data_IF_828274041738
#
_entry.id   IF_828274041738
#
_cell.length_a   1.000
_cell.length_b   1.000
_cell.length_c   1.000
_cell.angle_alpha   90.00
_cell.angle_beta   90.00
_cell.angle_gamma   90.00
#
_symmetry.space_group_name_H-M   'P 1'
#
loop_
_entity.id
_entity.type
_entity.pdbx_description
1 polymer ?
#
# COMPACT_ATOMS: atom_id res chain seq x y z
N UNK A 1 -1.12 20.85 25.96
CA UNK A 1 0.24 20.97 25.28
C UNK A 1 -0.08 21.98 23.79
N UNK A 2 0.26 23.07 23.74
CA UNK A 2 0.55 23.02 22.08
C UNK A 2 1.94 23.07 21.84
N UNK A 3 2.00 22.01 20.80
CA UNK A 3 3.91 22.28 20.17
C UNK A 3 3.95 22.97 19.70
N UNK A 4 4.94 24.08 19.68
CA UNK A 4 5.23 25.52 18.63
C UNK A 4 6.14 25.25 17.43
N UNK A 5 6.12 25.46 16.13
CA UNK A 5 6.64 25.02 15.45
C UNK A 5 8.13 25.45 15.34
N UNK A 6 9.32 25.15 14.93
CA UNK A 6 10.60 25.78 15.02
C UNK A 6 10.64 26.12 13.64
N UNK A 7 10.92 27.49 13.08
CA UNK A 7 11.38 28.22 11.86
C UNK A 7 12.71 28.50 11.68
N UNK A 8 12.93 28.21 9.95
CA UNK A 8 14.63 28.84 10.09
C UNK A 8 15.12 29.82 9.91
N UNK A 9 13.95 30.65 10.01
CA UNK A 9 14.41 32.39 9.55
C UNK A 9 15.07 32.93 10.93
N UNK A 10 15.91 32.57 11.69
CA UNK A 10 16.43 33.18 13.16
C UNK A 10 15.01 34.47 13.67
N UNK A 11 15.94 35.27 14.27
CA UNK A 11 14.96 36.71 14.12
C UNK A 11 14.30 37.54 13.24
N UNK A 12 12.87 37.12 13.52
CA UNK A 12 12.11 37.32 12.93
C UNK A 12 11.68 39.38 13.40
N UNK A 13 12.11 40.30 12.10
CA UNK A 13 11.89 41.35 12.96
C UNK A 13 10.44 42.42 12.56
N UNK A 14 10.35 42.21 11.22
CA UNK A 14 9.06 42.94 10.76
C UNK A 14 8.23 42.06 10.74
N UNK A 15 7.92 40.70 9.88
CA UNK A 15 6.65 40.53 9.41
C UNK A 15 7.11 38.78 9.41
N UNK A 16 6.11 38.59 10.40
CA UNK A 16 6.09 36.88 10.85
C UNK A 16 5.66 36.10 9.44
N UNK A 17 4.37 36.40 9.05
CA UNK A 17 3.48 35.91 8.11
C UNK A 17 4.45 35.96 7.11
N UNK A 18 5.48 37.02 6.50
CA UNK A 18 6.13 36.95 5.06
C UNK A 18 7.51 36.14 5.43
N UNK A 19 8.00 36.32 6.82
CA UNK A 19 9.01 34.87 6.94
C UNK A 19 8.76 33.69 6.54
N UNK A 20 7.48 33.47 7.50
CA UNK A 20 7.12 31.82 7.57
C UNK A 20 6.62 31.67 5.96
N UNK A 21 6.19 32.22 5.45
CA UNK A 21 5.89 31.76 4.16
C UNK A 21 6.67 31.56 3.06
N UNK A 22 7.80 32.19 3.15
CA UNK A 22 9.17 31.42 2.85
C UNK A 22 9.71 30.32 3.17
N UNK A 23 9.23 30.33 4.18
CA UNK A 23 10.47 28.80 5.14
C UNK A 23 9.61 27.73 4.13
N UNK A 24 10.43 27.01 4.59
CA UNK A 24 10.78 25.28 3.97
C UNK A 24 8.60 24.60 4.80
N UNK A 25 8.35 25.08 5.92
CA UNK A 25 6.52 24.76 6.19
C UNK A 25 5.79 25.17 5.24
N UNK A 26 5.57 26.00 4.60
CA UNK A 26 4.67 26.60 3.44
C UNK A 26 5.53 26.32 1.94
N UNK A 27 6.24 25.20 1.99
CA UNK A 27 7.20 25.17 0.69
C UNK A 27 5.78 24.81 -0.34
N UNK A 28 6.29 24.86 -1.72
CA UNK A 28 4.71 24.11 -2.83
C UNK A 28 5.26 23.15 -2.79
N UNK A 29 4.06 21.87 -2.91
CA UNK A 29 3.88 20.52 -2.90
C UNK A 29 3.56 20.26 -4.07
N UNK A 30 4.44 18.74 -4.66
CA UNK A 30 3.88 18.38 -6.13
C UNK A 30 3.34 17.49 -5.80
N UNK A 31 1.71 16.95 -5.81
CA UNK A 31 1.41 15.52 -5.72
C UNK A 31 2.26 14.72 -7.10
N UNK A 32 2.58 13.38 -6.83
CA UNK A 32 3.06 12.65 -7.47
C UNK A 32 1.78 11.83 -7.91
N UNK A 33 2.04 12.16 -9.70
CA UNK A 33 1.12 11.44 -10.80
C UNK A 33 1.06 9.93 -11.14
N UNK A 34 -0.56 9.64 -11.07
CA UNK A 34 -0.34 8.10 -11.24
C UNK A 34 -0.39 8.04 -12.83
N UNK A 35 -0.63 8.82 -13.67
CA UNK A 35 -0.09 8.37 -15.34
C UNK A 35 0.66 9.72 -15.51
N UNK A 36 1.51 9.07 -16.94
CA UNK A 36 1.96 10.48 -17.91
C UNK A 36 3.32 10.31 -17.22
N UNK A 37 4.20 11.94 -17.54
CA UNK A 37 5.51 11.89 -17.18
C UNK A 37 5.54 11.83 -15.24
N UNK A 38 6.33 11.09 -15.50
CA UNK A 38 7.01 11.29 -13.89
C UNK A 38 6.14 10.06 -13.49
N UNK A 39 4.89 9.22 -13.77
CA UNK A 39 4.27 8.27 -13.10
C UNK A 39 4.97 7.15 -12.45
N UNK A 40 6.18 6.55 -13.89
CA UNK A 40 6.47 5.23 -13.54
C UNK A 40 6.87 4.94 -12.14
N UNK A 41 6.84 4.07 -11.35
CA UNK A 41 6.95 3.38 -9.84
C UNK A 41 8.03 1.90 -10.53
N UNK A 42 9.16 1.84 -10.19
CA UNK A 42 9.69 0.56 -10.39
C UNK A 42 8.89 -0.90 -9.39
N UNK A 43 8.42 -0.10 -8.05
CA UNK A 43 7.58 -1.24 -6.91
C UNK A 43 6.12 -0.46 -6.54
N UNK A 44 4.74 -1.37 -7.27
CA UNK A 44 3.69 -0.56 -6.65
C UNK A 44 3.25 -0.97 -5.02
N UNK A 45 2.60 -0.14 -4.94
CA UNK A 45 1.75 -0.58 -3.42
C UNK A 45 1.97 -1.59 -2.93
N UNK A 46 1.49 -2.70 -3.75
CA UNK A 46 1.35 -4.40 -3.52
C UNK A 46 2.59 -4.91 -4.15
N UNK A 47 3.58 -4.31 -4.62
CA UNK A 47 4.60 -5.28 -5.05
C UNK A 47 4.36 -6.80 -4.01
N UNK A 48 4.39 -8.09 -4.72
CA UNK A 48 4.15 -9.27 -4.17
C UNK A 48 5.51 -9.19 -3.16
N UNK A 49 5.37 -10.03 -1.80
CA UNK A 49 6.36 -10.41 -1.04
C UNK A 49 6.42 -11.67 -2.38
N UNK A 50 8.42 -11.43 -2.80
CA UNK A 50 9.38 -12.77 -3.26
C UNK A 50 8.06 -14.33 -2.83
N UNK A 51 7.12 -14.38 -3.45
CA UNK A 51 6.75 -16.40 -3.19
C UNK A 51 6.71 -16.71 -4.65
N UNK A 52 8.30 -16.68 -5.16
CA UNK A 52 8.70 -17.49 -6.54
C UNK A 52 9.02 -19.01 -6.35
N UNK A 53 8.18 -19.43 -5.34
CA UNK A 53 8.59 -20.94 -5.27
C UNK A 53 7.17 -21.86 -4.89
N UNK A 54 6.83 -22.63 -5.56
CA UNK A 54 6.31 -23.70 -5.95
C UNK A 54 5.12 -23.90 -5.26
N UNK A 55 4.01 -23.67 -6.63
CA UNK A 55 2.48 -24.00 -6.32
C UNK A 55 1.60 -24.25 -5.25
N UNK A 56 1.39 -23.06 -4.70
CA UNK A 56 0.40 -22.98 -3.89
C UNK A 56 -0.49 -23.34 -4.30
N UNK A 57 -1.28 -24.42 -4.47
CA UNK A 57 -2.83 -25.54 -4.64
C UNK A 57 -3.03 -25.76 -3.07
N UNK A 58 -3.80 -24.54 -2.96
CA UNK A 58 -4.52 -24.67 -1.61
C UNK A 58 -6.12 -24.92 -2.23
N UNK A 59 -5.98 -26.31 -2.22
CA UNK A 59 -7.22 -27.03 -3.03
C UNK A 59 -8.40 -27.03 -1.59
N UNK A 60 -9.17 -25.93 -1.46
CA UNK A 60 -10.30 -26.53 -0.78
C UNK A 60 -10.68 -27.79 -0.56
N UNK A 61 -10.92 -28.83 0.67
CA UNK A 61 -11.41 -29.76 0.92
C UNK A 61 -12.45 -30.06 1.13
N UNK A 62 -13.14 -29.30 0.86
CA UNK A 62 -14.90 -29.16 1.37
C UNK A 62 -15.75 -29.50 0.67
N UNK A 63 -15.35 -30.32 -0.36
CA UNK A 63 -16.52 -30.29 -1.71
C UNK A 63 -16.26 -31.89 -2.40
N UNK A 64 -15.42 -32.68 -1.85
CA UNK A 64 -15.59 -33.47 -2.84
C UNK A 64 -16.00 -35.42 -2.00
N UNK A 65 -16.51 -35.18 -0.80
CA UNK A 65 -16.94 -36.27 -0.83
C UNK A 65 -18.44 -36.80 -0.92
N UNK A 66 -19.01 -36.83 -2.03
CA UNK A 66 -20.35 -37.25 -2.12
C UNK A 66 -20.46 -37.99 -3.81
N UNK A 67 -19.84 -38.96 -3.94
CA UNK A 67 -19.92 -39.92 -4.62
C UNK A 67 -19.57 -41.65 -4.61
N UNK A 68 -20.26 -41.77 -3.39
CA UNK A 68 -19.78 -43.68 -3.19
C UNK A 68 -21.84 -43.89 -3.79
N UNK A 69 -21.99 -44.85 -4.77
CA UNK A 69 -22.74 -45.44 -5.00
C UNK A 69 -22.55 -47.09 -4.47
N UNK A 70 -22.75 -47.40 -3.20
CA UNK A 70 -22.99 -48.66 -2.99
C UNK A 70 -23.97 -49.75 -3.70
N UNK A 71 -23.52 -50.59 -4.86
CA UNK A 71 -24.62 -51.27 -5.08
C UNK A 71 -24.02 -52.74 -4.69
N UNK A 72 -24.65 -53.55 -3.49
CA UNK A 72 -24.88 -54.96 -3.41
C UNK A 72 -25.69 -55.43 -4.40
N UNK A 73 -25.18 -56.77 -4.94
CA UNK A 73 -25.85 -58.05 -4.70
C UNK A 73 -25.69 -59.34 -5.20
N UNK A 74 -24.97 -60.20 -4.58
CA UNK A 74 -25.64 -61.78 -5.08
C UNK A 74 -24.78 -62.11 -6.30
N UNK A 75 -23.96 -63.60 -5.97
CA UNK A 75 -24.08 -64.31 -7.01
C UNK A 75 -24.91 -65.17 -6.37
N UNK A 76 -25.07 -66.44 -7.22
CA UNK A 76 -25.81 -67.63 -6.64
C UNK A 76 -24.58 -68.78 -7.92
#
# INVERSE_FOLDING_TARGET
MTDKYQHTKGIIKDNALAALLNDPLFRQRREKNLKGKGSYCRKGKNAKARDWEGSGKIISRDFTTALLPAYHSRAN
#
